data_IF_935967696726
#
_entry.id   IF_935967696726
#
_cell.length_a   1.000
_cell.length_b   1.000
_cell.length_c   1.000
_cell.angle_alpha   90.00
_cell.angle_beta   90.00
_cell.angle_gamma   90.00
#
_symmetry.space_group_name_H-M   'P 1'
#
loop_
_entity.id
_entity.type
_entity.pdbx_description
1 polymer ?
#
# COMPACT_ATOMS: atom_id res chain seq x y z
N UNK A 1 -4.66 22.81 6.35
CA UNK A 1 -4.70 21.08 5.40
C UNK A 1 -2.66 21.07 4.84
N UNK A 2 -1.67 20.73 5.27
CA UNK A 2 -0.29 20.20 4.36
C UNK A 2 -0.80 19.72 3.59
N UNK A 3 -0.56 19.66 2.11
CA UNK A 3 -0.06 19.26 0.80
C UNK A 3 0.92 18.31 1.23
N UNK A 4 1.05 17.19 1.89
CA UNK A 4 2.27 16.07 2.10
C UNK A 4 1.97 15.55 0.68
N UNK A 5 2.76 15.88 -0.20
CA UNK A 5 3.35 15.65 -1.47
C UNK A 5 3.46 14.01 -1.14
N UNK A 6 2.57 12.93 -2.02
CA UNK A 6 3.31 11.69 -2.09
C UNK A 6 4.84 11.40 -2.05
N UNK A 7 5.10 10.48 -1.66
CA UNK A 7 6.44 10.46 -1.53
C UNK A 7 6.56 9.29 -1.76
N UNK A 8 7.44 9.03 -2.98
CA UNK A 8 8.63 7.36 -3.62
C UNK A 8 9.69 7.31 -2.34
N UNK A 9 9.42 6.35 -1.38
CA UNK A 9 10.25 6.15 -0.50
C UNK A 9 11.92 5.14 -1.26
N UNK A 10 12.79 5.77 -0.37
CA UNK A 10 14.36 4.43 -0.46
C UNK A 10 13.83 3.60 0.35
N UNK A 11 13.04 3.24 0.71
CA UNK A 11 12.92 1.84 1.56
C UNK A 11 13.09 0.66 1.18
N UNK A 12 13.33 -0.41 1.48
CA UNK A 12 13.55 -1.73 0.52
C UNK A 12 12.02 -2.68 0.34
N UNK A 13 11.57 -2.64 1.38
CA UNK A 13 10.18 -3.07 1.57
C UNK A 13 9.26 -2.11 0.80
N UNK A 14 9.22 -1.20 0.80
CA UNK A 14 8.13 -0.05 -0.11
C UNK A 14 8.69 -0.52 -1.65
N UNK A 15 10.20 -0.42 -1.83
CA UNK A 15 10.55 -0.76 -3.61
C UNK A 15 10.19 -1.98 -4.09
N UNK A 16 9.97 -3.54 -2.63
CA UNK A 16 9.22 -4.40 -3.28
C UNK A 16 8.43 -4.14 -3.85
N UNK A 17 7.18 -3.42 -3.51
CA UNK A 17 5.78 -3.21 -3.76
C UNK A 17 5.60 -2.48 -5.16
N UNK A 18 7.08 -1.72 -5.34
CA UNK A 18 6.60 -0.74 -6.50
C UNK A 18 7.49 -1.25 -7.39
N UNK A 19 8.09 -2.61 -7.50
CA UNK A 19 8.99 -3.53 -8.34
C UNK A 19 7.57 -5.19 -8.26
N UNK A 20 6.17 -4.58 -7.70
CA UNK A 20 5.37 -5.81 -7.96
C UNK A 20 5.64 -6.82 -7.53
N UNK A 21 6.98 -7.04 -6.33
CA UNK A 21 7.16 -8.41 -5.67
C UNK A 21 6.48 -8.10 -4.59
N UNK A 22 5.19 -8.94 -4.74
CA UNK A 22 4.11 -8.62 -3.59
C UNK A 22 4.30 -9.91 -2.71
N UNK A 23 4.60 -10.61 -3.03
CA UNK A 23 5.43 -12.30 -2.78
C UNK A 23 6.55 -12.16 -1.20
N UNK A 24 7.31 -11.22 -1.47
CA UNK A 24 8.60 -11.19 -1.07
C UNK A 24 8.21 -10.47 0.09
N UNK A 25 7.40 -9.25 -0.70
CA UNK A 25 6.75 -8.06 0.68
C UNK A 25 6.39 -8.79 1.71
N UNK A 26 5.25 -9.30 1.21
CA UNK A 26 4.45 -10.51 2.25
C UNK A 26 5.12 -11.41 3.20
N UNK A 27 6.25 -11.87 2.60
CA UNK A 27 7.12 -12.73 3.41
C UNK A 27 8.15 -12.07 4.18
N UNK A 28 8.84 -10.62 3.76
CA UNK A 28 9.50 -10.42 4.65
C UNK A 28 8.89 -9.65 5.83
N UNK A 29 7.40 -8.92 5.78
CA UNK A 29 6.92 -8.16 6.31
C UNK A 29 6.30 -9.18 7.67
N UNK A 30 5.77 -10.83 7.30
CA UNK A 30 5.88 -11.84 8.30
C UNK A 30 6.96 -12.20 8.82
N UNK A 31 8.13 -12.23 8.39
CA UNK A 31 8.91 -11.91 8.98
C UNK A 31 9.79 -10.93 10.59
N UNK A 32 8.61 -9.88 10.02
CA UNK A 32 8.87 -8.98 11.22
C UNK A 32 9.67 -7.63 10.92
N UNK A 33 9.97 -8.03 9.28
CA UNK A 33 10.39 -6.46 9.10
C UNK A 33 9.40 -5.62 8.77
N UNK A 34 9.50 -4.27 8.79
CA UNK A 34 9.06 -2.64 8.99
C UNK A 34 9.42 -1.82 7.78
N UNK A 35 8.44 -1.25 7.14
CA UNK A 35 8.58 -0.09 6.65
C UNK A 35 7.72 1.08 6.89
N UNK A 36 8.12 2.17 6.79
CA UNK A 36 6.70 3.27 7.05
C UNK A 36 6.21 3.69 5.84
N UNK A 37 5.33 2.98 5.77
CA UNK A 37 4.32 3.50 4.24
C UNK A 37 3.37 4.25 4.59
N UNK A 38 3.72 5.29 5.42
CA UNK A 38 2.68 6.41 5.51
C UNK A 38 2.86 7.68 4.44
N UNK A 39 2.12 7.81 3.58
CA UNK A 39 2.53 9.04 2.82
C UNK A 39 2.86 8.60 1.65
N UNK A 40 2.92 7.06 1.39
CA UNK A 40 3.39 7.05 -0.25
C UNK A 40 2.31 6.74 -1.10
N UNK A 41 3.21 6.80 -2.42
CA UNK A 41 2.89 7.02 -3.45
C UNK A 41 2.69 6.01 -3.98
N UNK A 42 1.31 5.53 -4.32
CA UNK A 42 0.87 3.73 -4.89
C UNK A 42 0.61 3.61 -6.31
N UNK A 43 0.31 4.86 -7.19
CA UNK A 43 -0.48 5.29 -8.00
C UNK A 43 0.22 4.19 -9.00
N UNK A 44 -1.09 3.27 -9.64
CA UNK A 44 -1.11 3.16 -11.13
C UNK A 44 -0.47 1.46 -10.41
N UNK A 45 -0.20 1.15 -9.84
CA UNK A 45 0.62 -0.18 -9.02
C UNK A 45 -0.27 -1.23 -8.84
N UNK A 46 -0.10 -2.86 -9.61
CA UNK A 46 -0.77 -3.60 -9.11
C UNK A 46 -0.30 -4.05 -7.47
N UNK A 47 -1.61 -4.07 -6.76
CA UNK A 47 -1.37 -4.39 -5.27
C UNK A 47 -2.13 -5.75 -4.99
N UNK A 48 -2.70 -6.18 -5.92
CA UNK A 48 -3.54 -8.10 -5.96
C UNK A 48 -2.68 -8.92 -4.94
N UNK A 49 -3.08 -9.22 -3.80
CA UNK A 49 -2.07 -10.21 -3.28
C UNK A 49 -1.95 -9.74 -2.05
N UNK A 50 -1.47 -8.24 -1.88
CA UNK A 50 -0.81 -7.88 -0.63
C UNK A 50 -1.92 -8.17 0.40
N UNK A 51 -0.97 -8.95 1.42
CA UNK A 51 -1.34 -8.94 2.88
C UNK A 51 -1.17 -7.12 4.01
N UNK A 52 -2.22 -6.63 3.76
CA UNK A 52 -1.92 -5.71 4.71
C UNK A 52 -2.79 -5.49 5.64
N UNK A 53 -3.02 -6.71 6.22
CA UNK A 53 -2.87 -6.80 7.77
C UNK A 53 -1.63 -5.99 9.00
N UNK A 54 -2.27 -5.22 9.49
CA UNK A 54 -1.21 -4.33 10.11
C UNK A 54 -0.55 -3.12 9.82
N UNK A 55 -0.82 -3.16 8.59
CA UNK A 55 -0.01 -1.93 7.91
C UNK A 55 -0.40 -0.90 8.03
N UNK A 56 0.24 0.53 8.30
CA UNK A 56 -0.03 1.60 8.00
C UNK A 56 0.20 2.42 6.81
N UNK A 57 -1.39 2.58 6.30
CA UNK A 57 -1.66 2.97 4.73
C UNK A 57 -1.92 4.59 4.87
N UNK A 58 -1.79 5.19 5.83
CA UNK A 58 -2.08 6.48 6.22
C UNK A 58 -1.61 7.20 4.94
N UNK A 59 -2.40 8.68 4.83
CA UNK A 59 -2.38 9.74 3.99
C UNK A 59 -1.82 8.90 2.23
N UNK A 60 -1.67 7.53 2.03
CA UNK A 60 -1.15 6.95 0.84
C UNK A 60 -2.58 7.17 -0.23
N UNK A 61 -1.62 7.43 -1.24
CA UNK A 61 -2.08 7.67 -2.36
C UNK A 61 -2.30 6.09 -3.76
N UNK A 62 -3.78 5.96 -3.65
CA UNK A 62 -4.30 4.68 -4.47
C UNK A 62 -4.51 4.73 -6.02
N UNK A 63 -4.47 5.93 -6.48
CA UNK A 63 -5.11 6.19 -8.12
C UNK A 63 -4.77 5.41 -9.04
N UNK A 64 -5.28 4.75 -9.87
CA UNK A 64 -5.55 3.56 -10.62
C UNK A 64 -4.78 2.37 -9.88
N UNK A 65 -4.36 2.09 -8.63
CA UNK A 65 -4.11 1.18 -7.97
C UNK A 65 -4.94 0.12 -8.54
N UNK A 66 -4.45 -0.97 -8.32
CA UNK A 66 -5.17 -2.80 -8.90
C UNK A 66 -4.97 -2.88 -7.07
N UNK A 67 -6.13 -2.86 -6.19
CA UNK A 67 -6.48 -3.58 -5.35
C UNK A 67 -7.74 -4.45 -5.16
N UNK A 68 -8.08 -5.09 -6.06
CA UNK A 68 -9.07 -6.18 -6.30
C UNK A 68 -8.62 -7.37 -5.14
N UNK A 69 -9.45 -7.82 -4.36
CA UNK A 69 -9.45 -8.41 -3.18
C UNK A 69 -8.47 -8.19 -2.12
N UNK A 70 -8.01 -7.21 -2.28
CA UNK A 70 -7.10 -7.17 -1.12
C UNK A 70 -7.93 -6.68 0.38
N UNK A 71 -7.83 -7.74 1.38
CA UNK A 71 -8.51 -7.35 2.98
C UNK A 71 -7.65 -6.34 3.22
N UNK A 72 -8.06 -5.31 3.77
CA UNK A 72 -7.96 -3.18 4.34
C UNK A 72 -8.55 -3.93 5.88
N UNK A 73 -9.31 -4.95 6.51
CA UNK A 73 -10.12 -4.80 7.37
C UNK A 73 -9.57 -4.31 8.89
N UNK A 74 -8.40 -4.30 8.85
CA UNK A 74 -7.35 -4.50 10.03
C UNK A 74 -5.85 -3.62 9.48
N UNK A 75 -5.87 -2.43 8.17
CA UNK A 75 -5.32 -2.00 8.00
C UNK A 75 -5.66 -0.46 8.34
N UNK A 76 -4.47 0.47 8.83
CA UNK A 76 -4.77 1.94 8.53
C UNK A 76 -4.41 2.24 7.49
N UNK A 77 -6.05 3.24 7.46
CA UNK A 77 -6.14 4.08 5.88
C UNK A 77 -6.75 5.48 6.43
N UNK A 78 -6.61 6.11 7.18
CA UNK A 78 -6.60 7.16 7.17
C UNK A 78 -6.08 8.49 6.57
N UNK A 79 -7.07 9.01 6.02
CA UNK A 79 -6.43 10.26 5.08
C UNK A 79 -5.82 9.33 3.34
N UNK A 80 -6.24 8.36 3.09
CA UNK A 80 -5.93 7.77 2.27
C UNK A 80 -6.41 8.39 0.79
N UNK A 81 -6.08 8.01 0.08
CA UNK A 81 -6.99 8.27 -1.44
C UNK A 81 -6.67 7.25 -2.20
N UNK A 82 -8.25 6.58 -2.32
CA UNK A 82 -8.72 5.55 -3.26
C UNK A 82 -9.18 5.92 -4.45
N UNK A 83 -9.06 7.48 -4.93
CA UNK A 83 -9.51 7.80 -6.39
C UNK A 83 -9.44 6.96 -7.29
N UNK A 84 -10.84 6.39 -8.03
CA UNK A 84 -9.99 5.58 -9.72
C UNK A 84 -9.05 4.67 -8.93
N UNK A 85 -8.97 4.15 -7.70
CA UNK A 85 -8.49 2.88 -7.50
C UNK A 85 -9.30 1.47 -8.06
N UNK A 86 -8.96 0.35 -8.45
CA UNK A 86 -9.66 -0.78 -8.34
C UNK A 86 -9.81 -1.44 -7.25
N UNK A 87 -11.33 -1.48 -6.97
CA UNK A 87 -11.31 -1.57 -5.85
C UNK A 87 -12.84 -3.42 -5.60
N UNK A 88 -13.14 -3.51 -6.48
CA UNK A 88 -14.21 -4.79 -6.76
C UNK A 88 -13.09 -6.00 -5.72
N UNK A 89 -14.20 -6.10 -4.67
CA UNK A 89 -13.95 -7.53 -3.65
C UNK A 89 -12.80 -6.93 -2.94
N UNK A 90 -12.65 -5.97 -2.30
CA UNK A 90 -11.83 -5.42 -1.50
C UNK A 90 -12.74 -5.21 -0.09
N UNK A 91 -11.97 -5.66 1.10
CA UNK A 91 -12.93 -5.45 2.36
C UNK A 91 -12.37 -4.57 3.53
#
# INVERSE_FOLDING_TARGET
>A
MSEQMPAIKDDPLYQLLRDGKIDEFNTRHKAGESSDLTGCDFRGLDLRGLVAEGLDLSDCYFRQTDLRGVDFSKAKLIGASIHGAKISGVF
#
